data_IF_928229046885
#
_entry.id   IF_928229046885
#
_cell.length_a   1.000
_cell.length_b   1.000
_cell.length_c   1.000
_cell.angle_alpha   90.00
_cell.angle_beta   90.00
_cell.angle_gamma   90.00
#
_symmetry.space_group_name_H-M   'P 1'
#
loop_
_entity.id
_entity.type
_entity.pdbx_description
1 polymer ?
#
# COMPACT_ATOMS: atom_id res chain seq x y z
N UNK A 1 -12.87 2.34 -8.47
CA UNK A 1 -13.28 0.58 -7.71
C UNK A 1 -14.51 0.90 -7.00
N UNK A 2 -15.69 -0.38 -7.12
CA UNK A 2 -16.39 -0.26 -6.43
C UNK A 2 -16.12 -0.84 -4.45
N UNK A 3 -16.92 -0.10 -3.86
CA UNK A 3 -17.11 -0.11 -2.04
C UNK A 3 -17.50 -2.33 -2.56
N UNK A 4 -16.63 -2.64 -1.71
CA UNK A 4 -17.10 -4.06 -1.67
C UNK A 4 -16.55 -4.44 -0.19
N UNK A 5 -17.62 -5.84 0.24
CA UNK A 5 -17.10 -6.07 1.66
C UNK A 5 -16.10 -6.33 2.26
N UNK A 6 -14.93 -6.11 3.02
CA UNK A 6 -13.79 -6.89 3.64
C UNK A 6 -13.93 -8.12 3.95
N UNK A 7 -13.34 -9.29 2.98
CA UNK A 7 -12.84 -10.32 3.20
C UNK A 7 -12.52 -11.10 4.82
N UNK A 8 -12.72 -11.87 5.51
CA UNK A 8 -12.27 -12.85 6.40
C UNK A 8 -10.99 -12.33 6.48
N UNK A 9 -10.48 -11.81 7.41
CA UNK A 9 -9.25 -11.78 8.32
C UNK A 9 -8.59 -13.43 8.51
N UNK A 10 -7.00 -13.50 8.03
CA UNK A 10 -6.25 -14.56 7.91
C UNK A 10 -5.85 -14.29 8.81
N UNK A 11 -5.93 -14.14 10.01
CA UNK A 11 -4.72 -13.99 11.50
C UNK A 11 -3.64 -14.84 10.73
N UNK A 12 -2.38 -14.47 11.19
CA UNK A 12 -0.99 -15.33 11.21
C UNK A 12 -0.44 -15.99 9.82
N UNK A 13 -1.64 -15.66 8.68
CA UNK A 13 -0.66 -15.82 7.56
C UNK A 13 -0.02 -14.84 6.93
N UNK A 14 1.11 -15.90 6.52
CA UNK A 14 2.31 -15.25 6.24
C UNK A 14 1.91 -14.41 4.74
N UNK A 15 3.01 -13.19 4.39
CA UNK A 15 2.86 -12.75 3.43
C UNK A 15 2.92 -12.99 1.97
N UNK A 16 2.63 -12.58 0.47
CA UNK A 16 3.17 -13.12 -0.61
C UNK A 16 4.25 -12.34 -0.74
N UNK A 17 5.27 -12.85 -1.10
CA UNK A 17 6.57 -12.06 -1.69
C UNK A 17 6.04 -10.99 -3.21
N UNK A 18 6.49 -10.11 -3.61
CA UNK A 18 6.71 -9.26 -4.66
C UNK A 18 7.82 -8.57 -4.89
N UNK A 19 7.53 -7.94 -6.35
CA UNK A 19 9.21 -7.21 -6.62
C UNK A 19 8.51 -6.18 -7.48
N UNK A 20 8.32 -5.18 -6.80
CA UNK A 20 7.53 -3.95 -7.55
C UNK A 20 8.59 -2.67 -7.90
N UNK A 21 8.18 -1.76 -8.72
CA UNK A 21 8.61 -0.63 -9.08
C UNK A 21 8.07 0.31 -8.23
N UNK A 22 9.63 1.45 -7.79
CA UNK A 22 8.31 2.71 -6.66
C UNK A 22 8.78 3.82 -7.58
N UNK A 23 8.01 4.67 -6.87
CA UNK A 23 8.25 6.18 -7.63
C UNK A 23 9.73 6.61 -7.22
N UNK A 24 10.30 6.38 -6.95
CA UNK A 24 11.77 6.68 -6.83
C UNK A 24 12.67 5.78 -8.11
N UNK A 25 11.96 5.20 -8.35
CA UNK A 25 12.50 4.27 -9.91
C UNK A 25 13.80 3.18 -9.15
N UNK A 26 13.19 2.89 -7.91
CA UNK A 26 13.64 1.44 -7.34
C UNK A 26 13.03 0.03 -7.45
N UNK A 27 13.24 -1.05 -7.69
CA UNK A 27 12.79 -1.91 -7.95
C UNK A 27 12.83 -2.59 -6.09
N UNK A 28 12.02 -2.85 -5.70
CA UNK A 28 11.69 -3.45 -4.38
C UNK A 28 10.92 -4.67 -3.93
N UNK A 29 11.37 -5.48 -2.98
CA UNK A 29 10.73 -6.48 -2.89
C UNK A 29 9.98 -6.50 -1.10
N UNK A 30 9.62 -7.67 -1.20
CA UNK A 30 8.91 -7.62 0.35
C UNK A 30 10.10 -7.52 1.44
N UNK A 31 11.20 -7.85 1.14
CA UNK A 31 12.41 -7.91 2.12
C UNK A 31 13.37 -6.50 2.14
N UNK A 32 13.14 -5.72 1.26
CA UNK A 32 13.47 -4.22 1.49
C UNK A 32 13.09 -3.59 2.19
N UNK A 33 11.74 -3.33 2.25
CA UNK A 33 10.19 -2.64 3.14
C UNK A 33 9.92 -3.35 4.56
N UNK A 34 10.44 -4.24 4.64
CA UNK A 34 9.94 -4.90 5.95
C UNK A 34 10.58 -4.04 6.91
N UNK A 35 9.75 -3.61 7.84
CA UNK A 35 10.00 -2.93 9.20
C UNK A 35 10.36 -4.25 10.21
N UNK A 36 11.64 -3.52 11.39
CA UNK A 36 11.86 -4.09 11.98
C UNK A 36 11.04 -4.86 13.74
N UNK A 37 9.73 -3.92 13.42
CA UNK A 37 9.15 -4.52 14.33
C UNK A 37 7.22 -4.86 13.54
N UNK A 38 7.07 -4.83 12.44
CA UNK A 38 6.31 -5.06 11.76
C UNK A 38 6.13 -3.94 10.45
N UNK A 39 4.86 -4.49 9.18
CA UNK A 39 4.75 -3.77 7.97
C UNK A 39 3.49 -3.66 7.45
N UNK A 40 3.32 -2.02 7.20
CA UNK A 40 2.17 -2.06 6.83
C UNK A 40 2.17 -1.69 5.34
N UNK A 41 1.35 -2.54 5.21
CA UNK A 41 1.06 -2.69 3.13
C UNK A 41 -0.82 -1.98 3.06
N UNK A 42 -0.43 -1.22 2.15
CA UNK A 42 -2.02 -0.57 2.04
C UNK A 42 -1.39 -0.45 0.42
N UNK A 43 -3.09 -0.72 0.09
CA UNK A 43 -3.51 -0.87 -1.62
C UNK A 43 -4.56 0.61 -1.71
N UNK A 44 -3.66 1.55 -2.47
CA UNK A 44 -4.43 2.94 -2.69
C UNK A 44 -3.96 3.70 -4.19
N UNK A 45 -4.84 4.37 -4.75
CA UNK A 45 -4.47 4.90 -5.92
C UNK A 45 -4.81 6.17 -5.58
N UNK A 46 -4.06 6.94 -7.11
CA UNK A 46 -4.19 8.72 -7.25
C UNK A 46 -5.44 9.03 -6.95
N UNK A 47 -6.42 9.05 -7.31
CA UNK A 47 -7.49 9.09 -7.79
C UNK A 47 -8.80 8.86 -7.10
N UNK A 48 -8.57 8.08 -5.93
CA UNK A 48 -10.53 7.68 -4.90
C UNK A 48 -10.40 8.53 -4.08
N UNK A 49 -11.41 9.11 -4.25
CA UNK A 49 -12.20 10.24 -3.17
C UNK A 49 -11.51 9.68 -1.74
N UNK A 50 -12.03 8.54 -1.78
CA UNK A 50 -11.64 7.83 -0.12
C UNK A 50 -10.19 8.22 0.56
N UNK A 51 -9.09 7.76 -0.52
CA UNK A 51 -7.73 8.10 -0.17
C UNK A 51 -7.00 9.36 -0.14
N UNK A 52 -8.13 10.61 -0.86
CA UNK A 52 -7.52 11.71 -0.74
C UNK A 52 -8.15 12.42 0.55
N UNK A 53 -8.95 11.84 0.78
CA UNK A 53 -9.57 12.11 2.47
C UNK A 53 -8.81 11.78 3.56
N UNK A 54 -7.84 10.81 3.37
CA UNK A 54 -6.80 10.29 3.94
C UNK A 54 -5.68 10.45 4.51
N UNK A 55 -5.19 11.08 2.74
CA UNK A 55 -3.83 11.03 2.65
C UNK A 55 -3.09 11.96 3.54
N UNK A 56 -3.69 12.41 4.28
CA UNK A 56 -2.35 13.71 5.02
C UNK A 56 -2.18 12.95 6.52
N UNK A 57 -3.60 12.50 7.03
CA UNK A 57 -3.69 11.69 8.31
C UNK A 57 -2.24 10.49 7.92
N UNK A 58 -2.66 9.68 6.68
CA UNK A 58 -1.87 8.22 6.45
C UNK A 58 -0.40 8.69 6.57
N UNK A 59 0.10 9.49 5.55
CA UNK A 59 1.19 10.21 5.72
C UNK A 59 1.77 10.04 6.62
N UNK A 60 1.28 10.89 7.56
CA UNK A 60 1.78 11.45 9.25
C UNK A 60 1.74 10.02 10.19
N UNK A 61 0.90 9.52 9.85
CA UNK A 61 0.85 7.93 10.78
C UNK A 61 1.62 6.99 10.49
N UNK A 62 1.58 6.90 8.99
CA UNK A 62 3.40 6.27 8.70
C UNK A 62 4.22 6.53 9.15
N UNK A 63 4.56 8.05 9.09
CA UNK A 63 5.80 8.78 9.93
C UNK A 63 5.88 8.07 11.46
N UNK A 64 4.90 8.19 12.08
CA UNK A 64 4.92 7.90 13.56
C UNK A 64 5.46 6.32 13.33
N UNK A 65 4.46 5.22 12.91
CA UNK A 65 4.87 3.97 12.81
C UNK A 65 6.59 3.73 12.66
N UNK A 66 7.08 4.41 11.83
CA UNK A 66 8.65 4.60 10.94
C UNK A 66 9.43 4.66 12.85
N UNK A 67 8.73 5.55 13.60
CA UNK A 67 9.85 5.66 14.85
C UNK A 67 9.55 4.46 15.94
N UNK A 68 8.81 3.78 15.22
CA UNK A 68 8.69 2.34 16.31
C UNK A 68 8.94 1.33 15.65
N UNK A 69 9.80 1.05 14.69
CA UNK A 69 10.34 0.08 13.54
C UNK A 69 9.26 -0.41 12.72
N UNK A 70 7.84 0.10 12.13
CA UNK A 70 7.15 -0.34 11.35
C UNK A 70 7.04 0.36 10.19
N UNK A 71 7.29 0.07 9.14
CA UNK A 71 7.50 0.00 7.81
C UNK A 71 6.25 0.10 7.05
N UNK A 72 5.69 1.28 6.14
CA UNK A 72 4.92 1.34 5.36
C UNK A 72 5.39 1.34 3.71
N UNK A 73 4.31 0.37 3.04
CA UNK A 73 4.42 0.71 1.72
C UNK A 73 2.73 0.39 1.38
N UNK A 74 2.85 1.74 0.32
CA UNK A 74 1.76 1.71 -0.38
C UNK A 74 2.10 1.14 -1.77
N UNK A 75 0.38 0.43 -2.53
CA UNK A 75 0.66 -0.26 -3.58
C UNK A 75 -0.73 0.59 -4.73
N UNK A 76 -0.48 0.49 -6.14
CA UNK A 76 -1.35 0.95 -7.17
C UNK A 76 -1.12 -0.25 -7.51
N UNK A 77 -2.69 -0.40 -7.83
CA UNK A 77 -2.91 -1.67 -8.54
C UNK A 77 -4.13 -1.42 -9.51
N UNK A 78 -4.33 -0.47 -9.46
CA UNK A 78 -5.57 -0.25 -10.67
C UNK A 78 -4.78 -0.36 -12.36
N UNK A 79 -5.62 -0.22 -13.18
CA UNK A 79 -5.31 -0.42 -14.90
C UNK A 79 -5.31 0.83 -14.90
N UNK A 80 -4.00 1.42 -15.42
CA UNK A 80 -3.62 2.78 -15.84
C UNK A 80 -4.18 2.59 -17.38
N UNK A 81 -4.43 2.10 -18.10
CA UNK A 81 -4.99 1.97 -19.74
C UNK A 81 -6.25 2.95 -19.27
N UNK A 82 -7.13 1.82 -18.50
CA UNK A 82 -8.60 2.64 -17.49
C UNK A 82 -8.70 3.47 -17.09
N UNK A 83 -7.61 3.84 -16.09
CA UNK A 83 -7.33 4.94 -15.33
C UNK A 83 -6.23 5.91 -15.59
N UNK A 84 -6.70 6.48 -16.49
CA UNK A 84 -5.19 7.21 -16.58
C UNK A 84 -4.37 7.90 -15.57
N UNK A 85 -5.33 8.94 -14.57
CA UNK A 85 -5.36 9.19 -13.46
C UNK A 85 -4.06 8.75 -12.59
N UNK A 86 -4.11 7.34 -12.63
CA UNK A 86 -2.87 7.01 -11.84
C UNK A 86 -1.89 6.07 -12.82
N UNK A 87 -1.73 6.95 -13.67
CA UNK A 87 -0.32 6.41 -14.35
C UNK A 87 0.85 6.62 -13.19
N UNK A 88 2.29 5.49 -13.84
CA UNK A 88 3.58 5.74 -13.01
C UNK A 88 3.97 7.51 -12.63
N UNK A 89 3.62 8.29 -13.67
CA UNK A 89 3.88 9.55 -13.83
C UNK A 89 3.19 10.27 -12.84
N UNK A 90 1.89 10.32 -12.63
CA UNK A 90 0.85 10.60 -11.71
C UNK A 90 1.38 10.05 -10.45
N UNK A 91 1.80 9.08 -10.00
CA UNK A 91 1.65 8.41 -8.86
C UNK A 91 3.09 8.98 -8.18
N UNK A 92 4.22 9.46 -9.22
CA UNK A 92 5.39 10.34 -8.61
C UNK A 92 5.15 11.62 -8.11
N UNK A 93 4.05 12.16 -9.22
CA UNK A 93 3.37 13.63 -8.68
C UNK A 93 2.62 13.45 -7.26
N UNK A 94 1.76 12.47 -7.14
CA UNK A 94 0.71 12.15 -5.94
C UNK A 94 2.14 12.11 -5.09
N UNK A 95 2.75 11.79 -4.88
CA UNK A 95 3.64 10.89 -3.45
C UNK A 95 4.71 12.15 -3.20
N UNK A 96 5.01 13.23 -4.44
CA UNK A 96 5.21 14.61 -4.32
C UNK A 96 4.87 15.36 -3.37
N UNK A 97 3.34 15.66 -3.73
CA UNK A 97 2.44 16.37 -3.35
C UNK A 97 1.77 15.80 -2.04
N UNK A 98 2.25 15.09 -1.77
CA UNK A 98 1.33 14.62 -0.53
C UNK A 98 2.66 13.91 0.44
N UNK A 99 4.05 14.47 0.12
CA UNK A 99 5.00 13.89 0.74
C UNK A 99 5.22 12.60 1.36
N UNK A 100 5.53 11.53 0.54
CA UNK A 100 5.65 10.11 0.76
C UNK A 100 7.31 9.98 1.37
N UNK A 101 7.61 10.66 2.12
CA UNK A 101 9.19 10.54 2.33
C UNK A 101 9.12 9.06 3.16
N UNK A 102 8.36 8.59 4.16
CA UNK A 102 8.02 7.49 5.38
C UNK A 102 7.40 7.03 4.64
N UNK A 103 6.91 6.88 3.46
CA UNK A 103 5.62 5.85 2.22
C UNK A 103 6.44 5.51 1.20
N UNK A 104 6.86 4.45 1.04
CA UNK A 104 7.36 3.68 -0.09
C UNK A 104 5.52 3.52 -1.45
N UNK A 105 5.74 4.33 -2.05
CA UNK A 105 4.43 4.11 -3.33
C UNK A 105 4.85 3.12 -4.59
N UNK A 106 4.83 2.23 -4.34
CA UNK A 106 4.55 1.19 -5.51
C UNK A 106 3.62 0.47 -6.67
N UNK A 107 3.98 0.68 -7.75
CA UNK A 107 2.71 0.03 -8.83
C UNK A 107 2.63 -1.24 -8.99
N UNK A 108 1.70 -1.91 -9.08
CA UNK A 108 1.41 -3.09 -9.36
C UNK A 108 0.81 -3.36 -10.39
N UNK A 109 1.35 -3.13 -11.89
CA UNK A 109 1.31 -2.95 -13.20
C UNK A 109 0.28 -4.26 -13.49
N UNK A 110 0.59 -5.23 -13.20
CA UNK A 110 0.06 -6.54 -13.99
C UNK A 110 -1.48 -6.91 -12.81
N UNK A 111 -1.62 -5.99 -11.99
CA UNK A 111 -2.65 -6.16 -10.57
C UNK A 111 -2.15 -7.86 -10.19
N UNK A 112 -1.24 -8.43 -10.15
CA UNK A 112 -0.92 -9.69 -9.75
C UNK A 112 -0.62 -9.50 -8.17
N UNK A 113 -0.33 -9.09 -7.46
CA UNK A 113 -0.13 -8.38 -5.94
C UNK A 113 -1.34 -8.40 -5.73
N UNK A 114 -1.95 -7.50 -5.87
CA UNK A 114 -3.63 -6.54 -5.75
C UNK A 114 -3.76 -8.54 -5.00
N UNK A 115 -4.21 -9.11 -6.05
CA UNK A 115 -4.62 -10.73 -6.35
C UNK A 115 -4.62 -11.64 -5.41
N UNK A 116 -2.63 -11.77 -5.17
CA UNK A 116 -2.46 -12.42 -4.58
C UNK A 116 -2.79 -12.32 -2.84
N UNK A 117 -2.76 -10.83 -2.89
CA UNK A 117 -3.32 -10.35 -1.26
C UNK A 117 -4.58 -10.28 -0.97
N UNK A 118 -5.61 -10.61 -1.76
CA UNK A 118 -6.72 -10.54 -1.94
C UNK A 118 -7.78 -9.33 -1.47
N UNK A 119 -6.92 -7.93 -2.12
CA UNK A 119 -7.18 -6.36 -2.14
C UNK A 119 -8.58 -6.45 -2.77
N UNK A 120 -9.65 -5.94 -2.52
CA UNK A 120 -10.84 -5.50 -3.05
C UNK A 120 -11.44 -4.28 -3.19
N UNK A 121 -10.68 -3.23 -2.68
CA UNK A 121 -11.10 -1.89 -2.80
C UNK A 121 -10.04 -1.20 -1.97
N UNK A 122 -10.25 0.32 -2.44
CA UNK A 122 -8.77 1.05 -2.11
C UNK A 122 -9.32 2.26 -1.06
N UNK A 123 -9.23 2.61 -0.13
CA UNK A 123 -8.36 1.96 0.67
C UNK A 123 -8.10 0.56 1.29
N UNK A 124 -7.40 -0.62 1.41
CA UNK A 124 -7.18 -1.85 1.91
C UNK A 124 -5.91 -2.06 2.49
N UNK A 125 -5.89 -2.33 3.64
CA UNK A 125 -4.93 -1.94 5.08
C UNK A 125 -4.42 -3.69 5.25
N UNK A 126 -2.91 -4.04 4.97
CA UNK A 126 -2.86 -4.66 5.75
C UNK A 126 -1.53 -5.19 6.60
N UNK A 127 -1.97 -4.90 8.07
CA UNK A 127 -0.95 -5.41 8.82
C UNK A 127 -0.04 -6.22 9.14
N UNK A 128 1.10 -6.41 9.49
CA UNK A 128 2.24 -7.45 9.26
C UNK A 128 3.57 -7.21 10.81
N UNK A 129 3.21 -8.42 11.67
CA UNK A 129 4.59 -8.35 12.72
C UNK A 129 5.76 -8.58 11.87
N UNK A 130 6.70 -8.44 12.84
CA UNK A 130 8.05 -8.43 12.66
C UNK A 130 8.31 -10.14 11.71
N UNK A 131 7.72 -10.70 12.08
CA UNK A 131 7.72 -12.46 10.76
C UNK A 131 6.95 -12.40 9.71
N UNK A 132 6.53 -11.29 9.37
CA UNK A 132 5.69 -10.93 8.24
C UNK A 132 4.41 -12.02 8.52
N UNK A 133 3.65 -12.08 9.53
CA UNK A 133 2.13 -13.09 9.69
C UNK A 133 1.40 -11.33 9.65
N UNK A 134 0.21 -12.03 9.02
CA UNK A 134 -1.15 -11.17 8.73
C UNK A 134 -1.13 -11.04 10.62
N UNK A 135 -1.91 -9.60 10.81
CA UNK A 135 -2.64 -8.95 12.35
C UNK A 135 -3.69 -8.40 12.16
N UNK A 136 -3.66 -7.82 11.07
CA UNK A 136 -4.60 -6.49 10.55
C UNK A 136 -4.59 -6.51 9.83
N UNK A 137 -6.34 -7.02 9.07
CA UNK A 137 -6.59 -6.37 7.99
C UNK A 137 -8.13 -5.50 7.59
N UNK A 138 -8.48 -4.75 7.09
CA UNK A 138 -9.65 -3.83 7.12
C UNK A 138 -9.36 -2.82 6.06
N UNK A 139 -10.35 -1.68 6.64
CA UNK A 139 -10.29 -0.26 5.81
C UNK A 139 -10.32 0.89 7.10
N UNK A 140 -9.63 1.73 7.10
CA UNK A 140 -9.73 2.69 8.23
C UNK A 140 -10.75 3.88 7.19
N UNK A 141 -11.68 3.53 7.85
CA UNK A 141 -12.90 4.56 7.72
C UNK A 141 -13.16 4.76 6.83
#
# INVERSE_FOLDING_TARGET
MTLTKTPICEFGKKDDDFKLKSTNKQILTLKDIKGTSGTLITFICNHCPYVKAIIKELVEDCKNLKKIGINSVAIMSNDTKSYPEDSFENMIKFAEDNHFDNLDYLIDDTQEVAKKYGAVCTPDFFGYNQNLELQYRGRIR
#
